data_IF_794086084929
#
_entry.id   IF_794086084929
#
_cell.length_a   1.000
_cell.length_b   1.000
_cell.length_c   1.000
_cell.angle_alpha   90.00
_cell.angle_beta   90.00
_cell.angle_gamma   90.00
#
_symmetry.space_group_name_H-M   'P 1'
#
loop_
_entity.id
_entity.type
_entity.pdbx_description
1 polymer ?
#
# COMPACT_ATOMS: atom_id res chain seq x y z
N UNK A 1 1.02 -3.20 18.38
CA UNK A 1 2.43 -2.71 17.87
C UNK A 1 2.15 -1.41 18.97
N UNK A 2 3.73 -0.84 19.17
CA UNK A 2 3.43 0.37 20.10
C UNK A 2 4.21 1.20 18.99
N UNK A 3 3.99 2.28 19.56
CA UNK A 3 4.01 3.70 18.93
C UNK A 3 5.87 4.11 18.27
N UNK A 4 6.94 3.62 19.02
CA UNK A 4 7.61 3.18 18.66
C UNK A 4 8.47 2.04 17.66
N UNK A 5 7.61 1.24 17.49
CA UNK A 5 7.81 0.39 16.36
C UNK A 5 6.91 0.62 15.71
N UNK A 6 5.81 0.94 15.29
CA UNK A 6 5.59 2.18 14.09
C UNK A 6 5.91 3.10 13.46
N UNK A 7 6.90 4.32 14.35
CA UNK A 7 7.61 4.79 13.87
C UNK A 7 8.82 3.92 13.18
N UNK A 8 9.58 3.05 13.62
CA UNK A 8 10.59 2.38 13.10
C UNK A 8 10.31 1.90 12.20
N UNK A 9 8.59 1.37 12.07
CA UNK A 9 8.20 0.34 10.94
C UNK A 9 8.55 1.60 9.58
N UNK A 10 7.51 2.93 9.28
CA UNK A 10 7.24 3.78 8.50
C UNK A 10 8.72 4.37 8.35
N UNK A 11 9.89 4.72 9.29
CA UNK A 11 10.94 5.37 8.99
C UNK A 11 11.66 5.30 7.44
N UNK A 12 11.72 6.47 7.03
CA UNK A 12 12.12 6.80 5.87
C UNK A 12 11.38 6.84 4.40
N UNK A 13 9.54 6.32 4.89
CA UNK A 13 8.44 6.50 4.40
C UNK A 13 8.20 8.21 4.09
N UNK A 14 7.90 8.92 3.05
CA UNK A 14 7.53 9.98 2.97
C UNK A 14 5.83 10.10 3.75
N UNK A 15 6.30 11.29 4.49
CA UNK A 15 4.87 12.06 5.55
C UNK A 15 3.76 12.10 4.38
N UNK A 16 2.49 11.95 5.13
CA UNK A 16 1.62 12.41 4.29
C UNK A 16 0.92 13.41 5.23
N UNK A 17 1.32 14.77 5.12
CA UNK A 17 1.30 15.99 5.54
C UNK A 17 -0.01 16.11 6.37
N UNK A 18 -0.09 16.35 7.68
CA UNK A 18 -1.72 16.85 7.86
C UNK A 18 -2.47 15.19 8.57
N UNK A 19 -2.05 14.49 7.99
CA UNK A 19 -2.76 13.12 8.30
C UNK A 19 -2.14 12.29 9.78
N UNK A 20 -3.17 11.90 10.78
CA UNK A 20 -2.62 11.00 11.32
C UNK A 20 -2.76 9.45 11.06
N UNK A 21 -1.71 8.74 11.35
CA UNK A 21 -1.43 7.66 10.78
C UNK A 21 -1.89 6.51 12.74
N UNK A 22 -2.61 5.72 12.12
CA UNK A 22 -3.95 4.67 13.34
C UNK A 22 -2.94 3.98 12.98
N UNK A 23 -2.69 2.66 14.01
CA UNK A 23 -2.64 1.29 14.03
C UNK A 23 -3.01 0.50 14.68
N UNK A 24 -3.90 -0.44 14.21
CA UNK A 24 -4.77 -1.06 15.23
C UNK A 24 -4.87 -2.71 14.48
N UNK A 25 -5.03 -3.69 15.81
CA UNK A 25 -5.05 -4.73 15.47
C UNK A 25 -6.19 -5.45 14.27
N UNK A 26 -5.84 -5.82 13.32
CA UNK A 26 -7.03 -6.68 12.75
C UNK A 26 -7.39 -8.52 13.30
N UNK A 27 -8.68 -8.61 13.47
CA UNK A 27 -9.18 -10.07 14.02
C UNK A 27 -9.48 -10.02 12.61
N UNK A 28 -9.05 -11.83 12.44
CA UNK A 28 -9.65 -12.66 10.95
C UNK A 28 -10.09 -13.77 11.72
N UNK A 29 -10.58 -14.42 10.95
CA UNK A 29 -11.54 -16.00 11.20
C UNK A 29 -11.09 -16.93 10.48
N UNK A 30 -10.48 -16.49 9.40
CA UNK A 30 -10.43 -17.61 8.51
C UNK A 30 -8.56 -17.51 7.66
N UNK A 31 -8.03 -16.66 7.31
CA UNK A 31 -6.72 -16.42 7.13
C UNK A 31 -6.30 -14.85 7.45
N UNK A 32 -4.90 -14.07 7.90
CA UNK A 32 -4.48 -13.08 8.14
C UNK A 32 -4.32 -12.53 6.55
N UNK A 33 -4.63 -11.10 6.69
CA UNK A 33 -5.04 -10.12 5.40
C UNK A 33 -4.43 -8.72 5.49
N UNK A 34 -4.29 -8.34 4.31
CA UNK A 34 -4.15 -6.92 4.05
C UNK A 34 -5.27 -6.24 4.54
N UNK A 35 -5.68 -5.59 5.18
CA UNK A 35 -6.30 -3.94 5.33
C UNK A 35 -5.91 -2.61 5.85
N UNK A 36 -6.30 -1.39 5.37
CA UNK A 36 -6.18 -0.79 5.67
C UNK A 36 -7.19 0.63 4.66
N UNK A 37 -7.13 1.62 5.36
CA UNK A 37 -8.35 2.48 4.65
C UNK A 37 -7.62 4.43 5.15
N UNK A 38 -7.94 5.20 4.55
CA UNK A 38 -7.65 6.62 4.49
C UNK A 38 -8.99 7.16 4.25
N UNK A 39 -9.59 7.82 5.43
CA UNK A 39 -10.51 8.81 5.81
C UNK A 39 -9.98 10.31 5.20
N UNK A 40 -10.56 10.90 4.08
CA UNK A 40 -9.88 12.80 3.72
C UNK A 40 -10.56 13.56 4.78
N UNK A 41 -11.73 12.98 4.77
CA UNK A 41 -12.16 14.11 5.45
C UNK A 41 -11.42 14.38 7.07
N UNK A 42 -11.66 13.08 7.68
CA UNK A 42 -11.04 13.33 8.91
C UNK A 42 -9.69 13.44 8.71
N UNK A 43 -8.88 12.89 7.86
CA UNK A 43 -7.50 13.77 7.62
C UNK A 43 -6.45 12.18 8.77
N UNK A 44 -6.85 10.83 8.30
CA UNK A 44 -6.72 10.03 9.09
C UNK A 44 -6.17 8.87 7.78
N UNK A 45 -5.55 7.93 8.33
CA UNK A 45 -4.48 6.61 7.45
C UNK A 45 -4.63 5.54 8.81
N UNK A 46 -5.82 4.68 8.30
CA UNK A 46 -5.39 3.46 9.68
C UNK A 46 -5.36 2.08 8.65
N UNK A 47 -4.09 1.49 9.45
CA UNK A 47 -3.56 0.25 9.11
C UNK A 47 -4.01 -0.39 10.14
N UNK A 48 -4.51 -2.10 9.52
CA UNK A 48 -4.88 -2.91 10.59
C UNK A 48 -3.74 -3.92 10.34
N UNK A 49 -3.19 -4.56 11.20
CA UNK A 49 -2.38 -5.44 11.37
C UNK A 49 -3.11 -6.78 12.06
N UNK A 50 -3.09 -8.09 11.10
CA UNK A 50 -3.74 -8.75 11.59
C UNK A 50 -2.70 -9.32 13.15
N UNK A 51 -3.68 -9.96 14.36
CA UNK A 51 -3.86 -10.94 15.34
C UNK A 51 -4.46 -12.09 15.70
N UNK A 52 -3.69 -12.69 16.22
CA UNK A 52 -2.40 -12.93 16.42
C UNK A 52 -1.37 -13.08 15.23
N UNK A 53 -0.48 -12.46 14.73
CA UNK A 53 0.51 -12.42 13.99
C UNK A 53 0.78 -13.69 13.50
N UNK A 54 0.98 -14.41 12.45
CA UNK A 54 1.40 -15.47 11.57
C UNK A 54 1.95 -14.79 10.07
N UNK A 55 3.40 -15.25 9.70
CA UNK A 55 3.60 -15.06 8.35
C UNK A 55 2.76 -15.54 7.63
N UNK A 56 1.95 -14.65 6.57
CA UNK A 56 1.54 -15.33 5.52
C UNK A 56 1.70 -14.83 3.85
N UNK A 57 0.85 -14.98 3.22
CA UNK A 57 1.08 -14.62 1.58
C UNK A 57 -0.06 -13.61 1.22
N UNK A 58 -0.09 -13.00 0.41
CA UNK A 58 -0.99 -12.00 -0.40
C UNK A 58 -0.64 -11.92 -1.78
N UNK A 59 -1.65 -11.94 -2.71
CA UNK A 59 -1.42 -12.06 -3.96
C UNK A 59 -2.07 -10.82 -4.23
N UNK A 60 -0.84 -9.69 -4.75
CA UNK A 60 -1.17 -8.20 -5.15
C UNK A 60 -1.09 -8.00 -6.86
N UNK A 61 -2.44 -7.39 -7.15
CA UNK A 61 -2.61 -7.24 -8.05
C UNK A 61 -2.13 -5.77 -8.83
N UNK A 62 -0.66 -5.54 -9.33
CA UNK A 62 -0.10 -4.88 -9.39
C UNK A 62 -0.67 -3.58 -11.45
N UNK A 63 -1.26 -4.85 -12.26
CA UNK A 63 -1.67 -4.19 -13.04
C UNK A 63 -2.17 -5.14 -14.10
N UNK A 64 -2.18 -4.57 -15.60
CA UNK A 64 -2.82 -5.98 -16.67
C UNK A 64 -1.64 -5.59 -17.80
N UNK A 65 -1.83 -6.82 -18.51
CA UNK A 65 -0.68 -6.55 -20.10
C UNK A 65 -1.86 -7.10 -21.05
N UNK A 66 -2.00 -6.14 -21.82
CA UNK A 66 -2.89 -6.71 -23.31
C UNK A 66 -1.79 -7.71 -24.13
N UNK A 67 -2.93 -8.46 -24.37
CA UNK A 67 -2.69 -10.09 -25.06
C UNK A 67 -2.21 -9.72 -26.51
N UNK A 68 -1.63 -10.12 -27.72
CA UNK A 68 -1.44 -10.32 -28.95
C UNK A 68 -2.22 -11.05 -29.20
N UNK A 69 -3.70 -10.79 -29.47
CA UNK A 69 -4.27 -11.47 -29.93
C UNK A 69 -5.60 -10.95 -30.57
N UNK A 70 -6.71 -11.78 -31.97
CA UNK A 70 -7.66 -11.41 -32.40
C UNK A 70 -8.76 -10.97 -31.13
N UNK A 71 -8.62 -9.30 -30.79
CA UNK A 71 -9.39 -8.90 -30.09
C UNK A 71 -8.97 -8.40 -29.15
N UNK A 72 -9.35 -7.24 -27.90
CA UNK A 72 -9.35 -6.94 -26.62
C UNK A 72 -9.18 -7.51 -25.94
N UNK A 73 -8.31 -8.06 -25.33
CA UNK A 73 -7.96 -9.43 -24.29
C UNK A 73 -6.46 -8.78 -23.33
N UNK A 74 -7.11 -8.31 -22.18
CA UNK A 74 -6.48 -8.39 -20.84
C UNK A 74 -5.62 -9.52 -19.89
N UNK A 75 -4.47 -9.42 -19.36
CA UNK A 75 -4.18 -10.64 -18.12
C UNK A 75 -3.95 -9.91 -17.40
N UNK A 76 -4.40 -10.33 -16.07
CA UNK A 76 -3.65 -9.26 -14.35
C UNK A 76 -2.78 -9.92 -14.65
N UNK A 77 -2.00 -8.74 -14.09
CA UNK A 77 -0.35 -8.81 -13.25
C UNK A 77 -0.48 -9.09 -12.01
N UNK A 78 0.18 -9.57 -11.22
CA UNK A 78 0.11 -10.39 -9.99
C UNK A 78 1.40 -10.82 -9.69
N UNK A 79 1.74 -10.57 -8.25
CA UNK A 79 2.86 -11.04 -7.12
C UNK A 79 2.40 -11.66 -6.15
N UNK A 80 3.00 -12.65 -5.97
CA UNK A 80 2.57 -13.01 -4.41
C UNK A 80 3.79 -12.90 -3.21
N UNK A 81 3.22 -11.98 -2.57
CA UNK A 81 4.17 -11.24 -1.59
C UNK A 81 3.86 -12.02 -0.31
N UNK A 82 5.11 -12.53 0.27
CA UNK A 82 4.95 -13.15 1.89
C UNK A 82 5.40 -12.12 3.09
N UNK A 83 5.11 -11.48 3.98
CA UNK A 83 4.56 -10.91 5.13
C UNK A 83 5.04 -11.84 6.12
N UNK A 84 6.52 -11.50 6.61
CA UNK A 84 6.93 -12.08 7.55
C UNK A 84 7.26 -11.31 9.20
N UNK A 85 6.63 -10.26 8.96
CA UNK A 85 6.71 -9.93 9.95
C UNK A 85 5.51 -8.34 10.26
N UNK A 86 5.46 -8.10 11.63
CA UNK A 86 3.61 -7.08 11.44
C UNK A 86 4.47 -5.31 10.92
N UNK A 87 5.84 -5.43 10.89
CA UNK A 87 6.39 -4.01 10.08
C UNK A 87 6.71 -4.21 8.90
N UNK A 88 6.93 -5.41 8.16
CA UNK A 88 6.36 -5.54 6.72
C UNK A 88 4.66 -5.19 6.15
N UNK A 89 4.04 -5.82 6.83
CA UNK A 89 2.38 -5.27 7.31
C UNK A 89 2.07 -3.74 7.02
N UNK A 90 2.52 -3.17 8.08
CA UNK A 90 2.74 -1.80 8.77
C UNK A 90 3.32 -0.94 7.18
N UNK A 91 4.45 -1.34 6.60
CA UNK A 91 5.27 -0.54 5.61
C UNK A 91 4.82 -0.53 4.38
N UNK A 92 4.13 -1.99 4.21
CA UNK A 92 3.00 -1.99 2.86
C UNK A 92 1.82 -1.03 3.16
N UNK A 93 1.22 -1.61 3.90
CA UNK A 93 -0.28 -0.75 4.34
C UNK A 93 0.07 0.87 4.18
N UNK A 94 1.18 1.41 4.76
CA UNK A 94 1.00 2.39 4.94
C UNK A 94 1.70 3.12 3.19
N UNK A 95 2.81 2.22 2.45
CA UNK A 95 2.98 2.62 1.49
C UNK A 95 1.96 2.75 0.30
N UNK A 96 0.99 1.71 0.45
CA UNK A 96 -0.81 1.91 -0.28
C UNK A 96 -1.15 2.98 -0.19
N UNK A 97 -1.52 3.47 1.08
CA UNK A 97 -2.53 4.49 1.58
C UNK A 97 -1.88 5.85 1.44
N UNK A 98 -0.81 5.71 1.73
CA UNK A 98 0.48 7.05 1.13
C UNK A 98 -0.03 7.54 -0.08
N UNK A 99 0.07 6.38 -1.21
CA UNK A 99 0.09 6.46 -2.59
C UNK A 99 -1.58 7.33 -3.15
N UNK A 100 -2.51 6.39 -2.21
CA UNK A 100 -4.32 7.29 -1.97
C UNK A 100 -3.88 8.73 -1.74
N UNK A 101 -3.21 8.81 -0.80
CA UNK A 101 -3.18 10.93 0.12
C UNK A 101 -2.61 11.09 -1.31
N UNK A 102 -1.52 10.89 -2.16
CA UNK A 102 -0.39 11.50 -2.66
C UNK A 102 -1.45 11.41 -4.07
N UNK A 103 -2.42 10.67 -4.84
CA UNK A 103 -2.97 10.97 -6.00
C UNK A 103 -4.31 12.04 -5.43
N UNK A 104 -4.79 12.26 -4.65
CA UNK A 104 -5.69 12.90 -3.80
C UNK A 104 -5.18 14.25 -3.70
N UNK A 105 -4.52 14.63 -2.53
CA UNK A 105 -3.82 15.60 -2.07
C UNK A 105 -2.85 16.72 -2.96
N UNK A 106 -2.00 15.65 -3.35
CA UNK A 106 -1.14 16.32 -4.12
C UNK A 106 -1.09 16.48 -5.58
N UNK A 107 -2.08 15.82 -6.82
CA UNK A 107 -2.55 15.33 -8.22
C UNK A 107 -3.72 15.84 -8.25
N UNK A 108 -4.56 15.91 -7.23
CA UNK A 108 -6.04 16.25 -7.37
C UNK A 108 -6.59 15.39 -8.62
N UNK A 109 -6.58 13.99 -8.24
CA UNK A 109 -6.98 12.94 -8.73
C UNK A 109 -7.79 12.35 -7.83
N UNK A 110 -8.47 11.41 -8.33
CA UNK A 110 -9.18 10.47 -7.73
C UNK A 110 -8.26 9.38 -6.96
N UNK A 111 -9.05 8.83 -5.88
CA UNK A 111 -7.91 8.43 -4.96
C UNK A 111 -8.15 6.56 -5.57
N UNK A 112 -9.26 6.58 -5.98
CA UNK A 112 -9.76 4.92 -6.39
C UNK A 112 -8.73 4.01 -7.02
N UNK A 113 -7.49 4.17 -7.46
CA UNK A 113 -6.55 3.73 -8.60
C UNK A 113 -5.96 2.74 -7.42
N UNK A 114 -6.26 2.09 -7.12
CA UNK A 114 -6.36 0.70 -6.47
C UNK A 114 -4.70 -0.22 -6.74
N UNK A 115 -4.85 -0.44 -8.43
CA UNK A 115 -3.85 -1.15 -9.12
C UNK A 115 -2.60 -0.26 -9.15
N UNK A 116 -2.37 0.93 -8.98
CA UNK A 116 -1.60 1.94 -9.12
C UNK A 116 -0.96 2.24 -7.43
N UNK A 117 -1.88 2.01 -6.57
CA UNK A 117 -1.31 2.02 -5.01
C UNK A 117 -0.56 0.78 -4.70
N UNK A 118 -0.91 -0.46 -4.92
CA UNK A 118 -0.40 -1.93 -4.93
C UNK A 118 0.64 -1.95 -5.51
N UNK A 119 1.16 -1.69 -7.24
CA UNK A 119 1.77 -1.51 -7.38
C UNK A 119 2.98 -0.38 -6.55
N UNK A 120 2.65 0.52 -6.12
CA UNK A 120 3.53 1.33 -5.50
C UNK A 120 3.90 1.25 -4.55
N UNK A 121 2.92 0.52 -3.50
CA UNK A 121 3.45 -0.59 -2.17
C UNK A 121 4.46 -1.59 -2.65
N UNK A 122 4.18 -2.65 -3.40
CA UNK A 122 4.38 -3.46 -3.84
C UNK A 122 6.03 -3.13 -3.98
N UNK A 123 6.41 -2.28 -5.23
CA UNK A 123 7.78 -2.18 -5.66
C UNK A 123 8.56 -1.31 -4.54
N UNK A 124 8.03 -0.52 -3.27
CA UNK A 124 9.18 0.09 -2.52
C UNK A 124 8.78 -0.44 -0.82
N UNK A 125 8.10 -1.04 -0.43
CA UNK A 125 7.80 -1.68 0.97
C UNK A 125 8.98 -1.93 1.32
N UNK A 126 9.66 -2.55 0.95
CA UNK A 126 11.12 -2.93 1.39
C UNK A 126 11.97 -2.13 1.36
N UNK A 127 11.89 -1.10 0.58
CA UNK A 127 13.20 0.13 0.16
C UNK A 127 13.24 0.72 2.12
N UNK A 128 14.95 1.38 2.10
CA UNK A 128 14.92 1.87 3.02
C UNK A 128 14.29 3.59 2.77
N UNK A 129 14.44 3.82 1.74
CA UNK A 129 14.16 5.12 1.86
C UNK A 129 13.56 5.07 0.15
N UNK A 130 12.01 5.99 0.39
CA UNK A 130 11.31 6.07 -0.72
C UNK A 130 10.94 7.77 -0.46
N UNK A 131 10.74 8.27 -2.14
CA UNK A 131 10.66 9.75 -1.82
C UNK A 131 9.04 10.05 -2.62
N UNK A 132 9.11 11.84 -2.96
CA UNK A 132 8.33 12.17 -3.83
C UNK A 132 8.67 12.16 -5.38
N UNK A 133 10.11 11.95 -5.53
CA UNK A 133 9.93 11.06 -6.46
C UNK A 133 9.86 9.92 -7.42
N UNK A 134 9.95 9.11 -6.82
CA UNK A 134 9.23 7.59 -6.72
C UNK A 134 7.74 7.99 -7.09
N UNK A 135 7.18 8.16 -6.14
CA UNK A 135 5.42 8.27 -6.55
C UNK A 135 5.45 9.23 -7.99
N UNK A 136 6.21 10.45 -8.82
CA UNK A 136 6.27 10.94 -9.65
C UNK A 136 6.40 9.85 -10.56
N UNK A 137 7.46 8.89 -10.68
CA UNK A 137 7.97 7.96 -11.37
C UNK A 137 6.87 6.66 -11.71
N UNK A 138 6.41 6.56 -10.47
CA UNK A 138 5.38 5.64 -10.65
C UNK A 138 4.00 5.88 -11.27
N UNK A 139 3.76 7.39 -11.12
CA UNK A 139 2.59 8.13 -11.50
C UNK A 139 2.40 7.54 -13.28
N UNK A 140 4.01 8.45 -13.76
CA UNK A 140 4.56 8.35 -15.10
C UNK A 140 4.21 6.87 -15.89
N UNK A 141 4.75 6.05 -15.32
CA UNK A 141 4.91 4.58 -15.98
C UNK A 141 3.07 3.98 -16.12
N UNK A 142 2.17 4.38 -15.18
CA UNK A 142 0.78 4.50 -15.19
C UNK A 142 0.29 5.23 -16.14
N UNK A 143 0.67 6.21 -16.96
CA UNK A 143 -0.18 6.93 -17.91
C UNK A 143 0.57 5.96 -19.64
#
# INVERSE_FOLDING_TARGET
>A
MDEAAVRAAVAGLPEAEGYELIVQPLRYRSAPHLAAYTVFDDRTITLQVPEPFHPFGEVVHYGAKRLAAKGMKFVPLSEGVTFRSRAEVVRFLYCHEWYHWYLYEVLHKNSSAETACDRFALHNFRRRVVTMEDARKAYRRAR
#
